data_IF_181374062962
#
_entry.id   IF_181374062962
#
_cell.length_a   1.000
_cell.length_b   1.000
_cell.length_c   1.000
_cell.angle_alpha   90.00
_cell.angle_beta   90.00
_cell.angle_gamma   90.00
#
_symmetry.space_group_name_H-M   'P 1'
#
loop_
_entity.id
_entity.type
_entity.pdbx_description
1 polymer ?
#
# COMPACT_ATOMS: atom_id res chain seq x y z
N UNK A 1 -14.65 8.98 -4.40
CA UNK A 1 -15.35 9.06 -5.85
C UNK A 1 -15.01 10.80 -6.44
N UNK A 2 -15.02 11.35 -5.85
CA UNK A 2 -14.78 12.89 -6.34
C UNK A 2 -13.30 13.07 -7.05
N UNK A 3 -12.09 11.96 -6.82
CA UNK A 3 -10.99 11.87 -7.25
C UNK A 3 -10.75 11.25 -8.44
N UNK A 4 -12.44 10.84 -8.73
CA UNK A 4 -12.27 9.90 -10.00
C UNK A 4 -12.82 10.80 -11.42
N UNK A 5 -13.77 11.96 -11.11
CA UNK A 5 -14.31 12.74 -11.69
C UNK A 5 -13.88 14.57 -11.72
N UNK A 6 -13.28 14.34 -10.86
CA UNK A 6 -12.21 15.77 -10.62
C UNK A 6 -10.52 15.76 -10.70
N UNK A 7 -10.01 14.66 -10.68
CA UNK A 7 -8.87 14.00 -10.16
C UNK A 7 -8.35 14.69 -11.89
N UNK A 8 -7.08 15.15 -11.75
CA UNK A 8 -6.30 15.41 -13.02
C UNK A 8 -5.60 14.06 -13.59
N UNK A 9 -5.89 14.12 -14.86
CA UNK A 9 -5.08 12.56 -15.58
C UNK A 9 -3.80 12.33 -15.29
N UNK A 10 -3.36 13.36 -14.92
CA UNK A 10 -1.43 12.96 -14.80
C UNK A 10 -1.49 12.83 -13.09
N UNK A 11 -2.46 12.96 -12.74
CA UNK A 11 -1.80 12.70 -11.21
C UNK A 11 -2.07 10.86 -10.55
N UNK A 12 -1.31 10.68 -9.22
CA UNK A 12 -1.44 9.07 -9.21
C UNK A 12 -2.52 9.58 -7.69
N UNK A 13 -3.49 8.06 -8.33
CA UNK A 13 -4.72 7.87 -7.27
C UNK A 13 -4.22 7.14 -6.74
N UNK A 14 -4.08 7.02 -5.13
CA UNK A 14 -3.62 6.59 -3.95
C UNK A 14 -4.96 5.66 -3.08
N UNK A 15 -5.68 4.65 -2.99
CA UNK A 15 -6.37 4.20 -2.67
C UNK A 15 -6.19 3.54 -1.17
N UNK A 16 -6.18 3.86 0.10
CA UNK A 16 -5.90 3.69 1.16
C UNK A 16 -7.33 3.11 2.07
N UNK A 17 -7.17 3.14 3.26
CA UNK A 17 -8.68 2.77 4.21
C UNK A 17 -9.01 1.43 4.15
N UNK A 18 -10.10 1.19 4.55
CA UNK A 18 -11.00 -0.41 4.17
C UNK A 18 -11.68 -0.49 2.96
N UNK A 19 -11.35 -1.34 2.41
CA UNK A 19 -11.73 -2.16 0.92
C UNK A 19 -12.22 -3.59 0.95
N UNK A 20 -13.89 -3.31 0.32
CA UNK A 20 -14.31 -4.11 0.16
C UNK A 20 -14.29 -4.53 -1.77
N UNK A 21 -15.38 -5.10 -2.08
CA UNK A 21 -14.94 -5.38 -3.57
C UNK A 21 -15.72 -4.23 -4.56
N UNK A 22 -16.64 -3.63 -3.76
CA UNK A 22 -17.06 -2.68 -4.54
C UNK A 22 -16.25 -1.17 -4.25
N UNK A 23 -15.32 -1.15 -3.64
CA UNK A 23 -14.34 -0.30 -3.63
C UNK A 23 -13.28 -0.82 -4.47
N UNK A 24 -12.86 -1.69 -4.53
CA UNK A 24 -11.60 -2.40 -5.50
C UNK A 24 -12.04 -2.46 -6.72
N UNK A 25 -13.32 -2.97 -7.16
CA UNK A 25 -13.76 -2.47 -8.38
C UNK A 25 -13.57 -1.23 -8.86
N UNK A 26 -13.74 -0.24 -7.85
CA UNK A 26 -13.94 1.21 -8.69
C UNK A 26 -12.91 1.56 -8.94
N UNK A 27 -12.04 1.15 -7.72
CA UNK A 27 -10.11 1.43 -8.20
C UNK A 27 -9.50 0.75 -9.38
N UNK A 28 -10.00 -0.29 -9.87
CA UNK A 28 -9.68 -0.72 -11.25
C UNK A 28 -10.76 -0.06 -12.30
N UNK A 29 -11.68 0.15 -12.20
CA UNK A 29 -12.66 0.71 -12.89
C UNK A 29 -11.71 2.15 -13.42
N UNK A 30 -11.40 3.23 -12.96
CA UNK A 30 -10.29 3.70 -12.32
C UNK A 30 -8.91 3.62 -13.51
N UNK A 31 -8.71 2.47 -12.93
CA UNK A 31 -7.68 2.27 -14.46
C UNK A 31 -8.03 1.90 -15.95
N UNK A 32 -8.94 1.51 -15.84
CA UNK A 32 -9.95 1.24 -17.79
C UNK A 32 -9.92 3.09 -17.77
N UNK A 33 -10.12 3.97 -17.04
CA UNK A 33 -10.60 5.36 -17.57
C UNK A 33 -8.81 6.07 -17.49
N UNK A 34 -8.35 5.39 -17.73
CA UNK A 34 -6.30 5.42 -17.74
C UNK A 34 -5.78 6.86 -16.48
N UNK A 35 -6.61 6.52 -15.20
CA UNK A 35 -6.21 7.33 -14.08
C UNK A 35 -5.25 6.16 -13.73
N UNK A 36 -3.81 7.13 -13.08
CA UNK A 36 -2.54 6.20 -12.25
C UNK A 36 -3.07 5.58 -10.80
N UNK A 37 -3.73 5.01 -10.70
CA UNK A 37 -4.53 4.10 -9.30
C UNK A 37 -3.74 3.42 -8.98
N UNK A 38 -3.15 3.48 -7.38
CA UNK A 38 -2.57 2.47 -6.82
C UNK A 38 -3.51 1.94 -5.83
N UNK A 39 -3.70 0.46 -5.45
CA UNK A 39 -4.43 0.02 -4.39
C UNK A 39 -3.72 -0.08 -3.28
N UNK A 40 -3.85 0.59 -2.05
CA UNK A 40 -3.03 0.08 -0.90
C UNK A 40 -3.07 -0.73 -0.31
N UNK A 41 -2.44 -1.98 0.49
CA UNK A 41 -2.91 -3.15 1.34
C UNK A 41 -2.86 -2.67 2.30
N UNK A 42 -3.68 -2.37 3.30
CA UNK A 42 -3.71 -2.22 4.64
C UNK A 42 -4.04 -3.47 5.75
N UNK A 43 -4.03 -4.47 5.18
CA UNK A 43 -4.52 -5.91 5.58
C UNK A 43 -4.35 -6.84 4.93
N UNK A 44 -3.80 -7.82 5.44
CA UNK A 44 -3.33 -9.00 4.33
C UNK A 44 -4.30 -9.51 3.57
N UNK A 45 -5.82 -9.84 4.10
CA UNK A 45 -7.03 -10.30 3.40
C UNK A 45 -7.32 -9.54 2.52
N UNK A 46 -6.99 -8.49 2.40
CA UNK A 46 -7.60 -7.13 1.59
C UNK A 46 -6.98 -7.87 -0.43
N UNK A 47 -5.31 -8.67 0.09
CA UNK A 47 -5.27 -8.91 -1.31
C UNK A 47 -5.90 -9.62 -2.12
N UNK A 48 -6.63 -11.13 -1.61
CA UNK A 48 -7.73 -11.89 -2.35
C UNK A 48 -8.99 -11.05 -2.60
N UNK A 49 -9.35 -10.31 -1.93
CA UNK A 49 -10.39 -9.44 -2.86
C UNK A 49 -9.95 -8.74 -3.85
N UNK A 50 -8.71 -8.33 -3.67
CA UNK A 50 -7.77 -7.30 -5.64
C UNK A 50 -7.62 -8.25 -5.94
N UNK A 51 -7.10 -9.43 -6.17
CA UNK A 51 -6.86 -10.88 -6.89
C UNK A 51 -7.85 -11.15 -7.71
N UNK A 52 -8.72 -11.74 -6.84
CA UNK A 52 -10.59 -11.80 -7.60
C UNK A 52 -11.34 -10.93 -8.63
N UNK A 53 -11.53 -9.98 -7.78
CA UNK A 53 -11.85 -8.63 -8.67
C UNK A 53 -11.05 -8.00 -9.66
N UNK A 54 -9.79 -7.81 -9.61
CA UNK A 54 -9.19 -8.08 -10.89
C UNK A 54 -9.06 -9.17 -11.93
N UNK A 55 -9.01 -10.45 -11.50
CA UNK A 55 -9.39 -11.31 -12.84
C UNK A 55 -10.94 -11.05 -13.02
N UNK A 56 -12.04 -11.17 -12.29
CA UNK A 56 -13.50 -10.93 -12.49
C UNK A 56 -13.56 -9.76 -13.96
N UNK A 57 -12.93 -8.77 -13.63
CA UNK A 57 -12.93 -7.58 -14.51
C UNK A 57 -11.81 -7.21 -15.13
N UNK A 58 -10.79 -8.55 -15.52
CA UNK A 58 -10.11 -8.44 -16.34
C UNK A 58 -8.72 -7.44 -16.65
N UNK A 59 -8.58 -6.64 -15.40
CA UNK A 59 -8.29 -5.55 -15.12
C UNK A 59 -6.55 -5.72 -14.42
N UNK A 60 -5.24 -5.65 -14.51
CA UNK A 60 -4.13 -5.90 -14.16
C UNK A 60 -4.31 -5.03 -13.06
N UNK A 61 -3.77 -5.01 -11.36
CA UNK A 61 -3.82 -4.23 -10.86
C UNK A 61 -2.62 -3.18 -10.79
N UNK A 62 -2.56 -2.23 -10.01
CA UNK A 62 -1.05 -1.89 -9.05
C UNK A 62 -1.59 -1.84 -7.74
N UNK A 63 -0.54 -2.42 -7.13
CA UNK A 63 -0.89 -2.85 -5.54
C UNK A 63 0.30 -2.07 -4.73
N UNK A 64 0.04 -1.32 -3.39
CA UNK A 64 0.79 -1.49 -2.73
C UNK A 64 0.96 -1.85 -1.63
N UNK A 65 1.58 -1.39 -0.76
CA UNK A 65 1.57 -2.24 0.60
C UNK A 65 1.51 -0.95 2.02
N UNK A 66 1.02 -1.17 3.14
CA UNK A 66 1.50 0.36 4.01
C UNK A 66 1.47 -0.57 4.89
N UNK A 67 3.11 0.01 5.45
CA UNK A 67 3.95 -0.69 6.56
C UNK A 67 3.82 -0.43 7.70
N UNK A 68 3.37 -1.27 8.74
CA UNK A 68 3.56 -0.46 10.10
C UNK A 68 5.31 -1.03 10.56
N UNK A 69 5.25 0.39 10.76
CA UNK A 69 7.20 0.67 11.39
C UNK A 69 7.07 0.58 12.97
N UNK A 70 8.16 0.25 13.25
CA UNK A 70 8.39 -0.23 15.07
C UNK A 70 8.67 1.02 15.50
N UNK A 71 8.93 2.09 14.65
CA UNK A 71 9.23 3.65 15.22
C UNK A 71 8.12 3.93 16.01
N UNK A 72 8.26 3.81 17.30
CA UNK A 72 7.15 4.60 18.27
C UNK A 72 7.37 5.73 18.12
N UNK A 73 6.19 6.88 18.29
CA UNK A 73 5.64 8.32 19.22
C UNK A 73 5.21 7.92 20.16
N UNK A 74 5.76 8.65 21.65
CA UNK A 74 4.97 8.72 23.03
C UNK A 74 4.07 9.86 23.00
N UNK A 75 2.75 10.13 21.54
CA UNK A 75 1.96 10.64 21.27
C UNK A 75 0.90 10.42 21.20
N UNK A 76 -0.35 10.95 21.32
CA UNK A 76 -1.80 10.71 21.18
C UNK A 76 -2.50 10.24 19.87
N UNK A 77 -1.43 10.42 18.68
CA UNK A 77 -1.49 9.51 17.63
C UNK A 77 -0.57 8.12 17.57
N UNK A 78 -0.21 7.76 18.54
CA UNK A 78 0.44 6.24 18.97
C UNK A 78 -0.44 4.99 18.46
N UNK A 79 -2.31 5.41 18.60
CA UNK A 79 -3.05 4.32 17.95
C UNK A 79 -3.32 3.92 16.92
N UNK A 80 -2.79 5.24 15.55
CA UNK A 80 -2.95 4.81 13.67
C UNK A 80 -1.82 4.90 13.27
N UNK A 81 -0.70 4.95 14.33
CA UNK A 81 0.77 4.39 13.91
C UNK A 81 1.18 3.42 15.00
N UNK A 82 1.96 2.99 14.50
CA UNK A 82 2.73 1.26 15.05
C UNK A 82 2.11 -0.05 15.38
N UNK A 83 2.43 -0.57 15.97
CA UNK A 83 2.17 -1.99 16.24
C UNK A 83 0.71 -2.21 16.45
N UNK A 84 -0.21 -1.50 17.55
CA UNK A 84 -1.28 -1.92 17.54
C UNK A 84 -2.06 -0.46 16.44
N UNK A 85 -1.80 -0.19 15.52
CA UNK A 85 -2.64 0.79 14.15
C UNK A 85 -3.45 -0.23 13.79
N UNK A 86 -4.93 0.39 13.45
CA UNK A 86 -5.77 -0.67 13.13
C UNK A 86 -5.55 -0.74 11.23
N UNK A 87 -4.56 0.01 11.13
CA UNK A 87 -3.55 -0.27 9.26
C UNK A 87 -2.65 -0.45 9.53
N UNK A 88 -1.90 -1.06 8.09
CA UNK A 88 -0.75 -1.29 7.66
C UNK A 88 -0.03 -2.99 8.64
N UNK A 89 0.80 -3.36 6.88
CA UNK A 89 1.03 -4.76 7.58
C UNK A 89 2.48 -4.79 8.30
N UNK A 90 2.34 -5.65 9.56
CA UNK A 90 3.71 -5.98 9.64
C UNK A 90 4.87 -6.35 8.57
N UNK A 91 5.99 -6.79 9.33
CA UNK A 91 7.21 -7.05 7.77
C UNK A 91 6.79 -8.51 7.93
N UNK A 92 6.35 -9.38 8.91
CA UNK A 92 5.72 -10.74 8.72
C UNK A 92 4.81 -10.79 7.62
N UNK A 93 3.72 -10.03 7.85
CA UNK A 93 2.40 -9.96 6.58
C UNK A 93 2.90 -9.34 5.38
N UNK A 94 3.94 -8.20 4.94
CA UNK A 94 4.73 -8.19 4.41
C UNK A 94 5.31 -8.73 2.96
N UNK A 95 5.92 -9.48 4.09
CA UNK A 95 6.74 -10.56 3.34
C UNK A 95 6.17 -11.34 2.64
N UNK A 96 4.83 -12.27 3.47
CA UNK A 96 3.29 -13.05 2.88
C UNK A 96 2.73 -12.90 2.12
N UNK A 97 2.55 -11.48 1.98
CA UNK A 97 1.89 -10.78 0.69
C UNK A 97 2.51 -10.83 -0.95
N UNK A 98 3.82 -10.11 -0.40
CA UNK A 98 5.01 -10.57 -1.44
C UNK A 98 4.87 -11.81 -2.17
N UNK A 99 4.95 -12.95 -1.50
CA UNK A 99 5.54 -14.51 -1.60
C UNK A 99 4.16 -14.90 -1.90
N UNK A 100 2.46 -14.41 -2.14
CA UNK A 100 1.97 -14.80 -2.52
C UNK A 100 1.97 -14.16 -4.15
N UNK A 101 2.14 -13.32 -3.78
CA UNK A 101 2.20 -12.19 -5.50
C UNK A 101 3.25 -12.88 -6.31
N UNK A 102 4.12 -13.16 -5.77
CA UNK A 102 5.41 -14.39 -6.34
C UNK A 102 4.50 -15.45 -7.06
N UNK A 103 4.21 -16.33 -6.50
CA UNK A 103 3.00 -17.78 -6.41
C UNK A 103 2.19 -17.31 -7.37
N UNK A 104 1.32 -15.97 -7.54
CA UNK A 104 0.52 -15.82 -8.38
C UNK A 104 0.92 -15.12 -9.66
N UNK A 105 2.16 -14.95 -10.27
CA UNK A 105 2.85 -14.70 -10.90
C UNK A 105 1.83 -12.56 -11.09
N UNK A 106 2.18 -12.61 -9.87
CA UNK A 106 1.63 -10.61 -9.87
C UNK A 106 2.86 -10.27 -9.01
N UNK A 107 3.53 -10.44 -9.15
CA UNK A 107 4.70 -9.55 -8.36
C UNK A 107 5.27 -8.38 -8.75
N UNK A 108 4.86 -8.19 -10.18
CA UNK A 108 5.45 -6.77 -10.83
C UNK A 108 4.16 -5.95 -10.85
N UNK A 109 2.77 -6.48 -10.53
CA UNK A 109 1.83 -5.28 -9.55
C UNK A 109 2.12 -4.90 -8.29
N UNK A 110 3.16 -5.06 -7.46
CA UNK A 110 3.62 -4.57 -6.59
C UNK A 110 4.98 -3.37 -6.92
N UNK A 111 4.16 -2.41 -6.69
CA UNK A 111 5.11 -0.81 -7.09
C UNK A 111 5.46 0.28 -6.24
N UNK A 112 4.44 0.15 -4.83
CA UNK A 112 4.38 1.60 -4.05
C UNK A 112 4.66 0.93 -2.82
N UNK A 113 5.84 1.51 -2.00
CA UNK A 113 5.66 1.28 -0.17
C UNK A 113 5.44 1.99 0.41
N UNK A 114 4.05 2.11 1.45
CA UNK A 114 3.51 3.57 1.86
C UNK A 114 3.80 3.01 3.49
N UNK A 115 4.06 4.18 3.82
CA UNK A 115 3.86 4.24 5.96
C UNK A 115 3.70 5.84 6.09
N UNK A 116 2.87 5.55 7.51
CA UNK A 116 2.68 6.55 8.04
C UNK A 116 3.06 6.94 9.52
N UNK A 117 4.00 7.81 9.91
CA UNK A 117 4.83 8.25 10.88
C UNK A 117 3.46 8.65 11.84
N UNK A 118 2.55 9.54 11.32
CA UNK A 118 1.62 10.49 12.01
C UNK A 118 1.55 11.80 11.94
N UNK A 119 0.54 12.81 12.37
CA UNK A 119 0.79 13.94 11.76
C UNK A 119 1.43 14.85 13.32
N UNK A 120 2.10 16.24 12.48
CA UNK A 120 2.82 16.81 13.27
C UNK A 120 4.21 16.06 14.10
N UNK A 121 4.80 15.37 13.54
CA UNK A 121 5.81 14.80 13.98
C UNK A 121 6.73 15.64 14.68
N UNK A 122 7.45 15.77 15.56
CA UNK A 122 8.07 16.77 16.67
C UNK A 122 9.55 16.98 16.49
N UNK A 123 10.34 15.46 15.95
CA UNK A 123 11.56 16.24 15.67
C UNK A 123 11.80 15.19 13.79
N UNK A 124 13.02 15.48 13.80
CA UNK A 124 13.69 14.87 12.45
C UNK A 124 14.30 13.87 12.49
N UNK A 125 14.96 13.35 13.80
CA UNK A 125 15.39 12.26 14.28
C UNK A 125 14.15 10.88 13.81
N UNK A 126 12.89 11.36 14.79
CA UNK A 126 12.03 10.09 14.63
C UNK A 126 11.55 10.20 12.97
N UNK A 127 11.66 11.19 12.41
CA UNK A 127 11.58 11.18 10.55
C UNK A 127 12.29 10.51 9.79
N UNK A 128 13.77 10.06 10.61
CA UNK A 128 15.18 9.43 9.61
C UNK A 128 15.10 8.14 9.84
N UNK A 129 14.48 8.27 11.46
CA UNK A 129 14.08 6.40 11.54
C UNK A 129 13.54 5.96 10.80
N UNK A 130 12.03 6.50 10.85
CA UNK A 130 10.90 5.62 10.25
C UNK A 130 11.05 5.85 8.51
N UNK A 131 11.65 6.60 8.43
CA UNK A 131 12.75 6.84 6.93
C UNK A 131 13.25 5.44 6.41
N UNK A 132 14.45 5.41 7.50
CA UNK A 132 15.48 4.29 7.75
C UNK A 132 14.59 2.50 7.49
N UNK A 133 14.01 3.09 8.16
CA UNK A 133 13.02 1.38 8.14
C UNK A 133 12.44 1.32 7.16
N UNK A 134 11.61 2.21 6.77
CA UNK A 134 11.12 1.44 5.64
C UNK A 134 11.91 1.77 4.56
N UNK A 135 12.62 2.38 4.32
CA UNK A 135 14.02 2.17 3.23
C UNK A 135 14.38 0.76 3.12
N UNK A 136 14.66 0.33 4.22
CA UNK A 136 15.34 -1.01 4.53
C UNK A 136 14.09 -1.93 3.93
N UNK A 137 13.30 -2.13 4.27
CA UNK A 137 11.77 -2.77 3.71
C UNK A 137 11.79 -2.95 2.14
N UNK A 138 11.58 -1.49 1.67
CA UNK A 138 11.49 -1.29 0.35
C UNK A 138 13.03 -2.14 -0.51
N UNK A 139 14.03 -1.94 -0.09
CA UNK A 139 15.28 -2.47 -0.49
C UNK A 139 15.18 -4.44 -0.42
N UNK A 140 14.43 -4.85 0.27
CA UNK A 140 14.04 -5.99 0.51
C UNK A 140 13.22 -6.75 -0.51
N UNK A 141 11.48 -5.75 -0.68
CA UNK A 141 11.18 -5.87 -1.56
C UNK A 141 11.59 -5.77 -2.78
N UNK A 142 12.25 -4.76 -3.13
CA UNK A 142 12.90 -4.64 -4.70
C UNK A 142 13.81 -5.66 -4.92
N UNK A 143 14.35 -6.34 -3.89
CA UNK A 143 15.72 -7.80 -3.65
C UNK A 143 14.88 -9.04 -4.17
N UNK A 144 13.32 -9.17 -3.68
CA UNK A 144 13.02 -10.00 -3.96
C UNK A 144 12.03 -10.27 -5.59
N UNK A 145 11.91 -9.03 -5.95
CA UNK A 145 11.59 -9.03 -7.39
C UNK A 145 10.53 -8.18 -7.76
N UNK A 146 10.24 -7.76 -7.15
CA UNK A 146 8.93 -6.36 -6.67
C UNK A 146 8.53 -5.76 -8.05
N UNK A 147 7.92 -5.09 -8.50
CA UNK A 147 7.97 -4.32 -9.41
C UNK A 147 8.45 -2.67 -9.14
N UNK A 148 8.68 -2.31 -7.98
CA UNK A 148 9.33 -1.44 -7.16
C UNK A 148 10.29 -0.42 -8.23
N UNK A 149 9.85 0.60 -9.11
CA UNK A 149 10.96 1.06 -9.76
C UNK A 149 11.74 2.37 -8.77
N UNK A 150 12.99 2.05 -9.10
CA UNK A 150 14.15 3.21 -8.76
C UNK A 150 14.52 4.17 -10.39
#
# INVERSE_FOLDING_TARGET
MSCLTRGSSDALLICNGYKDEEYVSLALMGRCLHLNTVIVLEQEEELETVVDTSRKLGVRPVIGLRAKLRTKHSGHFGSTSGEKGKFGLTTTQILSVARRLQALGMLDCLQLLHFHIGSQIPSTALLADGVGEAAQIYCELVRLGAGMCA
#
